data_IF_107614650119
#
_entry.id   IF_107614650119
#
_cell.length_a   1.000
_cell.length_b   1.000
_cell.length_c   1.000
_cell.angle_alpha   90.00
_cell.angle_beta   90.00
_cell.angle_gamma   90.00
#
_symmetry.space_group_name_H-M   'P 1'
#
loop_
_entity.id
_entity.type
_entity.pdbx_description
1 polymer ?
#
# COMPACT_ATOMS: atom_id res chain seq x y z
N UNK A 1 -15.33 -20.76 11.31
CA UNK A 1 -14.26 -20.90 10.33
C UNK A 1 -14.30 -22.86 10.34
N UNK A 2 -14.34 -22.57 9.13
CA UNK A 2 -14.37 -24.33 8.43
C UNK A 2 -12.80 -24.77 8.53
N UNK A 3 -12.63 -25.93 9.11
CA UNK A 3 -11.29 -26.68 9.86
C UNK A 3 -10.44 -27.54 8.66
N UNK A 4 -9.14 -27.58 8.55
CA UNK A 4 -8.79 -28.34 7.50
C UNK A 4 -9.23 -27.92 6.18
N UNK A 5 -9.07 -26.51 5.59
CA UNK A 5 -9.64 -26.15 4.58
C UNK A 5 -8.60 -25.11 3.59
N UNK A 6 -8.79 -25.40 2.47
CA UNK A 6 -7.92 -24.33 1.52
C UNK A 6 -9.22 -23.23 1.08
N UNK A 7 -8.74 -21.72 1.16
CA UNK A 7 -9.18 -20.78 0.30
C UNK A 7 -8.43 -20.16 -0.73
N UNK A 8 -8.67 -20.14 -2.33
CA UNK A 8 -7.73 -19.25 -3.07
C UNK A 8 -7.99 -18.22 -3.02
N UNK A 9 -7.45 -17.26 -2.74
CA UNK A 9 -7.69 -15.64 -2.97
C UNK A 9 -7.31 -15.40 -4.59
N UNK A 10 -8.05 -15.16 -5.56
CA UNK A 10 -7.60 -14.10 -6.79
C UNK A 10 -8.15 -12.98 -7.04
N UNK A 11 -6.75 -12.25 -7.15
CA UNK A 11 -7.05 -10.70 -7.16
C UNK A 11 -6.71 -10.48 -8.94
N UNK A 12 -7.76 -10.00 -9.49
CA UNK A 12 -7.72 -9.45 -10.83
C UNK A 12 -8.11 -8.14 -11.22
N UNK A 13 -7.88 -7.55 -11.62
CA UNK A 13 -8.39 -6.01 -12.00
C UNK A 13 -7.65 -6.02 -13.49
N UNK A 14 -8.51 -5.12 -14.45
CA UNK A 14 -8.65 -4.66 -15.72
C UNK A 14 -9.02 -3.33 -15.58
N UNK A 15 -8.52 -2.40 -15.03
CA UNK A 15 -8.93 -0.74 -14.64
C UNK A 15 -8.56 -0.10 -16.03
N UNK A 16 -7.69 -0.56 -17.19
CA UNK A 16 -7.77 0.07 -18.26
C UNK A 16 -8.93 0.49 -19.30
N UNK A 17 -10.14 -0.73 -18.44
CA UNK A 17 -11.53 -0.17 -19.43
C UNK A 17 -11.89 0.82 -18.91
N UNK A 18 -11.58 2.01 -17.88
CA UNK A 18 -12.20 3.02 -17.25
C UNK A 18 -11.04 3.76 -17.86
N UNK A 19 -10.80 3.66 -19.44
CA UNK A 19 -9.96 4.45 -19.94
C UNK A 19 -10.86 5.86 -20.48
N UNK A 20 -10.67 7.31 -19.75
CA UNK A 20 -11.23 8.73 -20.43
C UNK A 20 -10.75 9.17 -21.21
N UNK A 21 -11.79 9.38 -22.39
CA UNK A 21 -11.50 10.18 -23.36
C UNK A 21 -11.65 11.61 -23.68
N UNK A 22 -12.62 11.77 -22.55
CA UNK A 22 -13.16 13.69 -21.83
C UNK A 22 -11.75 14.41 -21.42
N UNK A 23 -12.58 15.38 -21.32
CA UNK A 23 -11.36 16.77 -21.03
C UNK A 23 -11.03 16.63 -19.32
N UNK A 24 -11.97 16.60 -18.65
CA UNK A 24 -12.20 16.49 -17.16
C UNK A 24 -10.36 16.20 -16.24
N UNK A 25 -9.87 16.84 -15.96
CA UNK A 25 -8.42 16.82 -15.39
C UNK A 25 -8.38 16.14 -14.18
N UNK A 26 -9.58 15.26 -13.45
CA UNK A 26 -9.40 14.89 -12.32
C UNK A 26 -9.69 13.51 -12.76
N UNK A 27 -10.18 13.35 -14.04
CA UNK A 27 -10.30 11.48 -14.89
C UNK A 27 -8.95 11.10 -15.63
N UNK A 28 -8.29 12.17 -16.28
CA UNK A 28 -7.26 12.18 -17.26
C UNK A 28 -6.21 11.05 -16.26
N UNK A 29 -6.17 11.48 -15.03
CA UNK A 29 -4.41 11.12 -14.39
C UNK A 29 -4.39 9.45 -14.22
N UNK A 30 -6.02 9.01 -14.24
CA UNK A 30 -5.94 7.45 -14.40
C UNK A 30 -5.43 6.69 -15.77
N UNK A 31 -5.81 7.50 -16.44
CA UNK A 31 -5.80 6.80 -17.85
C UNK A 31 -3.33 6.66 -17.83
N UNK A 32 -2.43 7.76 -16.73
CA UNK A 32 -1.76 7.63 -16.69
C UNK A 32 -0.90 6.55 -16.47
N UNK A 33 -1.66 6.21 -14.94
CA UNK A 33 -1.17 5.09 -13.59
C UNK A 33 -1.84 3.73 -13.90
N UNK A 34 -3.46 3.74 -14.33
CA UNK A 34 -3.75 2.63 -13.71
C UNK A 34 -3.19 1.34 -15.22
N UNK A 35 -3.10 0.09 -15.10
CA UNK A 35 -2.48 -1.01 -15.40
C UNK A 35 -3.73 -2.37 -14.89
N UNK A 36 -3.46 -2.96 -15.96
CA UNK A 36 -3.91 -4.35 -15.54
C UNK A 36 -3.09 -5.22 -14.85
N UNK A 37 -3.49 -6.45 -14.00
CA UNK A 37 -2.54 -7.22 -13.23
C UNK A 37 -3.41 -8.37 -12.09
N UNK A 38 -2.53 -9.41 -11.92
CA UNK A 38 -3.09 -10.16 -11.26
C UNK A 38 -2.56 -11.05 -10.57
N UNK A 39 -2.71 -11.41 -8.96
CA UNK A 39 -2.22 -12.49 -8.31
C UNK A 39 -3.35 -13.33 -7.85
N UNK A 40 -2.31 -14.44 -7.84
CA UNK A 40 -4.05 -15.64 -7.19
C UNK A 40 -3.01 -16.33 -5.65
N UNK A 41 -3.36 -16.27 -4.64
CA UNK A 41 -2.66 -16.59 -3.13
C UNK A 41 -4.20 -17.81 -2.95
N UNK A 42 -2.85 -18.80 -2.16
CA UNK A 42 -3.65 -19.98 -1.87
C UNK A 42 -3.21 -20.15 -0.54
N UNK A 43 -4.01 -19.51 0.20
CA UNK A 43 -4.56 -20.05 1.67
C UNK A 43 -4.99 -21.27 2.14
N UNK A 44 -3.99 -22.28 3.36
CA UNK A 44 -4.60 -23.22 4.04
C UNK A 44 -4.63 -22.64 5.78
N UNK A 45 -5.35 -23.72 6.10
CA UNK A 45 -5.74 -23.28 7.32
C UNK A 45 -5.21 -25.17 8.15
N UNK A 46 -4.96 -25.98 7.28
CA UNK A 46 -4.02 -27.36 7.84
C UNK A 46 -3.00 -26.77 8.48
N UNK A 47 -2.82 -27.57 9.70
CA UNK A 47 -1.56 -27.63 10.49
C UNK A 47 -0.06 -28.61 9.50
N UNK A 48 -0.67 -29.27 8.62
CA UNK A 48 0.54 -29.95 7.71
C UNK A 48 1.27 -29.69 6.99
N UNK A 49 0.16 -28.39 6.49
CA UNK A 49 0.90 -27.01 4.93
C UNK A 49 1.84 -26.21 5.51
N UNK A 50 2.02 -26.06 7.46
CA UNK A 50 2.94 -25.03 7.83
C UNK A 50 4.15 -25.25 7.12
N UNK A 51 5.00 -26.50 6.91
CA UNK A 51 6.01 -26.43 6.82
C UNK A 51 6.22 -26.36 5.37
N UNK A 52 5.28 -26.50 4.55
CA UNK A 52 5.56 -26.10 3.17
C UNK A 52 5.33 -24.46 2.96
N UNK A 53 4.56 -24.21 3.40
CA UNK A 53 3.98 -22.44 3.50
C UNK A 53 4.74 -21.73 3.46
N UNK A 54 5.25 -20.46 2.20
CA UNK A 54 6.03 -19.35 2.55
C UNK A 54 6.21 -18.23 3.77
N UNK A 55 4.81 -18.29 4.16
CA UNK A 55 4.36 -16.98 5.49
C UNK A 55 2.39 -17.63 5.95
N UNK A 56 3.28 -16.55 6.90
CA UNK A 56 2.05 -17.32 7.88
C UNK A 56 1.23 -15.71 8.36
N UNK A 57 -0.13 -15.30 7.93
CA UNK A 57 -1.53 -14.38 8.34
C UNK A 57 -1.41 -14.33 9.81
N UNK A 58 -0.74 -12.92 10.32
CA UNK A 58 -1.08 -12.81 11.63
C UNK A 58 -2.15 -12.14 11.89
N UNK A 59 -1.73 -11.02 11.29
CA UNK A 59 -3.34 -10.19 11.31
C UNK A 59 -3.86 -9.44 10.35
N UNK A 60 -5.21 -9.36 10.25
CA UNK A 60 -5.95 -8.21 9.43
C UNK A 60 -6.43 -7.18 9.92
N UNK A 61 -6.32 -5.75 9.61
CA UNK A 61 -7.00 -4.84 10.07
C UNK A 61 -7.97 -4.12 8.58
N UNK A 62 -9.10 -3.62 8.92
CA UNK A 62 -10.02 -3.32 7.99
C UNK A 62 -10.65 -2.00 8.63
N UNK A 63 -10.08 -0.88 8.17
CA UNK A 63 -11.04 0.23 7.87
C UNK A 63 -11.57 1.04 6.27
N UNK A 64 -13.05 1.17 6.87
CA UNK A 64 -13.70 1.79 5.89
C UNK A 64 -14.42 2.96 6.54
N UNK A 65 -14.14 3.67 5.78
CA UNK A 65 -14.32 5.45 6.07
C UNK A 65 -15.51 6.05 4.59
N UNK A 66 -16.43 4.95 4.40
CA UNK A 66 -17.76 5.17 3.20
C UNK A 66 -18.89 5.52 3.83
N UNK A 67 -18.99 5.79 5.56
CA UNK A 67 -20.28 6.60 5.62
C UNK A 67 -19.65 8.53 5.87
N UNK A 68 -18.87 8.84 5.34
CA UNK A 68 -18.30 10.08 5.33
C UNK A 68 -18.50 10.32 3.38
N UNK A 69 -18.97 11.30 3.38
CA UNK A 69 -19.87 11.72 1.83
C UNK A 69 -18.28 12.06 1.30
N UNK A 70 -17.53 13.09 1.57
CA UNK A 70 -16.11 13.66 1.02
C UNK A 70 -15.43 12.14 1.44
N UNK A 71 -15.35 11.01 1.73
CA UNK A 71 -14.48 9.67 1.67
C UNK A 71 -15.08 9.09 0.53
N UNK A 72 -16.52 8.99 0.43
CA UNK A 72 -16.96 7.73 -0.44
C UNK A 72 -16.58 8.89 -1.62
N UNK A 73 -17.06 9.82 -1.95
CA UNK A 73 -16.71 10.99 -3.45
C UNK A 73 -15.34 10.79 -3.73
N UNK A 74 -13.99 10.54 -2.86
CA UNK A 74 -12.38 10.94 -3.35
C UNK A 74 -12.48 10.42 -4.67
N UNK A 75 -12.88 9.14 -4.47
CA UNK A 75 -12.40 8.22 -5.80
C UNK A 75 -13.59 7.56 -6.00
N UNK A 76 -14.11 8.23 -7.24
CA UNK A 76 -15.58 7.85 -7.66
C UNK A 76 -15.39 7.47 -9.17
N UNK A 77 -16.41 6.87 -9.76
CA UNK A 77 -17.13 6.44 -11.25
C UNK A 77 -17.88 7.08 -11.35
N UNK A 78 -17.89 8.14 -12.42
CA UNK A 78 -18.94 9.52 -12.83
C UNK A 78 -19.13 9.62 -14.19
N UNK A 79 -19.81 10.21 -14.73
CA UNK A 79 -20.11 11.07 -16.18
C UNK A 79 -19.03 12.63 -15.57
N UNK A 80 -18.54 13.28 -16.51
CA UNK A 80 -17.88 14.06 -16.40
C UNK A 80 -19.18 15.52 -16.91
N UNK A 81 -18.70 16.80 -16.60
CA UNK A 81 -19.60 17.92 -17.18
C UNK A 81 -19.63 18.31 -18.24
N UNK A 82 -18.88 18.01 -19.31
CA UNK A 82 -19.35 18.04 -20.69
C UNK A 82 -20.61 17.50 -21.42
N UNK A 83 -20.61 18.31 -22.64
CA UNK A 83 -21.68 17.74 -23.22
C UNK A 83 -22.30 16.24 -23.61
N UNK A 84 -20.62 15.51 -23.98
CA UNK A 84 -21.10 14.15 -24.11
C UNK A 84 -21.26 13.28 -23.38
N UNK A 85 -21.06 13.81 -21.89
CA UNK A 85 -20.93 13.02 -20.55
C UNK A 85 -20.40 11.74 -20.66
N UNK A 86 -19.09 11.84 -20.95
CA UNK A 86 -17.42 10.59 -20.64
C UNK A 86 -17.90 10.37 -19.36
N UNK A 87 -17.48 9.03 -19.44
CA UNK A 87 -17.78 8.30 -18.03
C UNK A 87 -15.75 8.19 -17.34
N UNK A 88 -15.91 8.26 -16.26
CA UNK A 88 -14.25 8.32 -15.64
C UNK A 88 -14.45 7.81 -14.53
N UNK A 89 -13.24 8.05 -13.94
CA UNK A 89 -12.69 7.77 -12.46
C UNK A 89 -12.14 8.77 -11.90
N UNK A 90 -13.08 9.59 -11.26
CA UNK A 90 -12.34 11.06 -10.70
C UNK A 90 -12.12 10.84 -9.53
N UNK A 91 -10.97 11.63 -9.62
CA UNK A 91 -9.63 11.51 -8.33
C UNK A 91 -10.00 13.07 -7.51
N UNK A 92 -10.67 13.20 -6.29
CA UNK A 92 -10.49 14.26 -5.70
C UNK A 92 -9.12 14.96 -5.16
N UNK A 93 -8.96 16.32 -5.12
CA UNK A 93 -8.06 16.67 -4.61
C UNK A 93 -7.79 16.73 -2.99
N UNK A 94 -8.68 16.27 -2.57
CA UNK A 94 -8.38 15.69 -0.71
C UNK A 94 -8.43 14.22 -0.73
N UNK A 95 -7.76 13.62 -1.80
CA UNK A 95 -7.47 12.35 -2.16
C UNK A 95 -6.21 11.92 -0.32
N UNK A 96 -5.51 12.38 -0.48
CA UNK A 96 -4.41 12.59 -0.06
C UNK A 96 -5.07 12.64 1.32
N UNK A 97 -5.55 13.92 1.94
CA UNK A 97 -6.02 13.99 3.58
C UNK A 97 -6.91 12.97 3.76
N UNK A 98 -7.71 12.50 2.78
CA UNK A 98 -8.71 11.35 3.51
C UNK A 98 -7.96 9.89 3.13
N UNK A 99 -6.97 9.05 2.24
CA UNK A 99 -5.54 8.84 2.84
C UNK A 99 -5.23 8.38 3.80
N UNK A 100 -4.83 9.87 4.41
CA UNK A 100 -4.16 10.33 5.52
C UNK A 100 -5.12 9.45 6.95
N UNK A 101 -6.19 10.20 6.52
CA UNK A 101 -7.44 9.77 7.98
C UNK A 101 -7.22 8.27 7.64
N UNK A 102 -7.75 7.87 6.81
CA UNK A 102 -7.99 6.31 7.06
C UNK A 102 -6.45 6.11 7.47
N UNK A 103 -5.45 5.68 6.52
CA UNK A 103 -4.23 5.35 7.60
C UNK A 103 -4.06 5.85 8.90
N UNK A 104 -4.32 6.87 9.54
CA UNK A 104 -4.24 6.82 11.07
C UNK A 104 -5.39 6.37 11.19
N UNK A 105 -6.01 5.85 11.29
CA UNK A 105 -7.52 4.95 11.65
C UNK A 105 -6.81 3.60 11.46
N UNK A 106 -6.50 3.51 11.00
CA UNK A 106 -6.28 2.18 10.34
C UNK A 106 -4.94 1.58 11.54
N UNK A 107 -3.75 2.18 11.64
CA UNK A 107 -2.37 1.79 12.40
C UNK A 107 -2.84 2.45 13.78
N UNK A 108 -3.82 2.84 14.05
CA UNK A 108 -4.50 3.14 15.56
C UNK A 108 -4.96 1.97 16.22
N UNK A 109 -5.31 1.06 15.17
CA UNK A 109 -6.00 -0.26 15.52
C UNK A 109 -4.72 -1.74 15.25
N UNK A 110 -3.69 -1.02 13.96
CA UNK A 110 -2.80 -2.43 14.19
C UNK A 110 -1.35 -2.15 15.38
N UNK A 111 -0.91 -0.84 15.59
CA UNK A 111 -0.33 -0.09 16.53
C UNK A 111 -0.16 -1.47 17.99
N UNK A 112 -1.32 -1.57 18.75
CA UNK A 112 -1.24 -2.39 19.93
C UNK A 112 -1.00 -4.06 19.36
N UNK A 113 -1.48 -4.51 18.65
CA UNK A 113 -1.19 -5.98 17.86
C UNK A 113 0.02 -5.93 17.42
N UNK A 114 1.21 -4.77 16.86
CA UNK A 114 2.24 -5.14 16.55
C UNK A 114 3.64 -4.15 16.65
N UNK A 115 3.50 -3.21 17.92
CA UNK A 115 4.84 -2.30 18.17
C UNK A 115 5.02 -2.67 19.42
N UNK A 116 6.43 -2.82 20.34
CA UNK A 116 6.60 -3.49 20.62
C UNK A 116 6.05 -2.35 21.89
N UNK A 117 6.32 -2.93 22.97
CA UNK A 117 5.35 -2.10 24.50
C UNK A 117 5.99 -0.75 24.53
N UNK A 118 7.37 -0.82 24.48
CA UNK A 118 8.09 1.27 24.43
C UNK A 118 7.60 1.66 23.55
N UNK A 119 7.07 1.70 22.36
CA UNK A 119 6.22 2.65 21.52
C UNK A 119 5.32 2.37 22.08
N UNK A 120 4.17 1.53 22.54
CA UNK A 120 2.82 1.95 22.73
C UNK A 120 2.83 2.46 24.04
N UNK A 121 3.74 2.38 24.78
CA UNK A 121 3.77 3.40 26.09
C UNK A 121 4.31 5.01 25.74
N UNK A 122 5.51 5.03 25.10
CA UNK A 122 5.38 6.17 24.48
C UNK A 122 4.19 7.07 23.24
N UNK A 123 3.62 6.36 22.95
CA UNK A 123 2.32 7.02 22.12
C UNK A 123 1.31 7.19 22.93
N UNK A 124 0.96 6.37 24.47
CA UNK A 124 0.23 6.66 25.46
C UNK A 124 0.28 7.67 25.78
N UNK A 125 2.08 7.96 26.53
CA UNK A 125 2.19 8.97 27.48
C UNK A 125 2.17 10.64 26.58
N UNK A 126 2.40 10.54 25.53
CA UNK A 126 2.07 11.67 24.65
C UNK A 126 1.04 12.43 24.14
N UNK A 127 0.17 11.45 24.37
CA UNK A 127 -1.41 11.30 24.19
C UNK A 127 -2.11 11.78 25.31
N UNK A 128 -2.02 11.50 26.11
CA UNK A 128 -2.28 11.25 27.56
C UNK A 128 -1.96 12.91 28.12
N UNK A 129 -0.10 13.23 27.79
CA UNK A 129 0.24 15.11 27.96
C UNK A 129 -0.50 16.00 27.34
N UNK A 130 -0.84 15.62 25.63
CA UNK A 130 -1.26 16.18 24.51
C UNK A 130 -3.28 16.55 25.67
N UNK A 131 -3.68 15.45 25.63
CA UNK A 131 -5.34 15.60 25.73
C UNK A 131 -5.50 15.79 27.54
N UNK A 132 -4.96 15.39 28.33
CA UNK A 132 -5.28 15.62 30.22
C UNK A 132 -4.48 17.29 30.07
N UNK A 133 -3.47 17.16 29.92
CA UNK A 133 -2.25 18.40 30.23
C UNK A 133 -2.47 19.32 29.55
N UNK A 134 -3.36 19.88 28.41
CA UNK A 134 -3.59 20.88 27.24
C UNK A 134 -2.00 21.01 26.60
N UNK A 135 -0.99 20.70 26.36
CA UNK A 135 0.69 20.36 26.14
C UNK A 135 0.62 20.58 24.84
N UNK A 136 -0.36 21.81 23.93
CA UNK A 136 -0.43 22.20 22.50
C UNK A 136 1.09 22.14 21.69
N UNK A 137 2.04 22.39 22.51
CA UNK A 137 3.60 22.27 22.06
C UNK A 137 4.07 20.95 21.48
N UNK A 138 3.55 20.27 21.95
CA UNK A 138 4.02 18.67 22.02
C UNK A 138 3.59 17.95 20.67
N UNK A 139 4.26 17.69 19.86
CA UNK A 139 3.65 17.08 18.56
C UNK A 139 3.12 16.18 18.38
N UNK A 140 2.00 15.04 17.83
CA UNK A 140 1.69 14.27 17.81
C UNK A 140 3.52 13.18 17.83
N UNK A 141 3.04 11.94 18.41
CA UNK A 141 4.00 11.08 18.18
C UNK A 141 3.33 9.83 17.57
N UNK A 142 4.22 9.50 16.17
CA UNK A 142 4.05 8.54 15.34
C UNK A 142 5.24 7.39 15.82
N UNK A 143 4.25 5.90 16.12
CA UNK A 143 5.47 4.78 16.23
C UNK A 143 5.91 4.95 15.63
N UNK A 144 7.31 4.53 15.58
CA UNK A 144 8.32 3.86 14.53
C UNK A 144 8.08 2.08 14.12
N UNK A 145 6.96 2.16 12.77
CA UNK A 145 7.02 0.90 12.79
C UNK A 145 7.87 -0.04 12.44
N UNK A 146 8.97 0.21 11.91
CA UNK A 146 10.05 -0.14 11.65
C UNK A 146 10.94 -1.41 12.53
N UNK A 147 10.43 -1.06 14.12
CA UNK A 147 10.64 -1.50 15.07
C UNK A 147 9.92 -2.90 14.85
N UNK A 148 8.67 -2.90 14.08
CA UNK A 148 7.61 -3.91 14.60
C UNK A 148 8.19 -4.67 13.16
N UNK A 149 8.49 -4.46 11.68
CA UNK A 149 8.61 -4.58 10.00
C UNK A 149 9.56 -4.67 9.67
N UNK A 150 9.71 -5.71 9.28
CA UNK A 150 11.28 -6.09 8.33
C UNK A 150 11.12 -5.29 7.18
N UNK A 151 9.90 -5.82 6.37
CA UNK A 151 9.20 -5.25 5.02
C UNK A 151 7.99 -4.38 5.01
N UNK A 152 7.91 -3.66 3.90
CA UNK A 152 6.86 -2.83 3.79
C UNK A 152 6.11 -2.90 1.78
N UNK A 153 4.73 -3.70 1.77
CA UNK A 153 4.27 -3.42 0.94
C UNK A 153 3.21 -2.43 0.59
N UNK A 154 3.44 -0.98 -0.19
CA UNK A 154 2.07 -0.05 -0.17
C UNK A 154 1.97 0.16 -1.73
N UNK A 155 0.20 0.16 -1.52
CA UNK A 155 -0.23 -0.03 -2.39
C UNK A 155 0.19 1.48 -3.71
N UNK A 156 0.78 0.66 -4.85
CA UNK A 156 1.09 1.41 -5.81
C UNK A 156 0.29 2.41 -6.48
N UNK A 157 -0.82 2.92 -5.48
CA UNK A 157 -1.41 3.89 -6.02
C UNK A 157 -1.30 5.01 -7.21
N UNK A 158 -0.35 5.61 -6.93
CA UNK A 158 0.65 6.52 -7.65
C UNK A 158 1.98 7.08 -6.74
N UNK A 159 2.93 8.33 -7.79
CA UNK A 159 3.92 8.82 -6.69
C UNK A 159 3.55 9.28 -5.27
N UNK A 160 2.70 10.27 -6.00
CA UNK A 160 2.46 10.72 -4.55
C UNK A 160 1.79 10.28 -3.17
N UNK A 161 1.24 9.33 -3.88
CA UNK A 161 0.64 8.62 -2.34
C UNK A 161 2.43 7.89 -1.80
N UNK A 162 2.66 7.18 -2.38
CA UNK A 162 4.04 6.39 -1.75
C UNK A 162 4.88 8.04 -0.74
N UNK A 163 5.24 8.61 -1.81
CA UNK A 163 5.91 10.04 -1.05
C UNK A 163 5.35 10.43 0.11
N UNK A 164 4.09 10.93 0.42
CA UNK A 164 3.58 11.07 1.59
C UNK A 164 3.23 10.04 2.68
N UNK A 165 3.08 8.42 2.37
CA UNK A 165 3.20 7.42 3.17
C UNK A 165 4.89 7.15 3.98
N UNK A 166 6.28 7.74 2.83
CA UNK A 166 6.95 7.44 2.85
C UNK A 166 7.30 8.64 4.04
N UNK A 167 7.07 9.50 3.97
CA UNK A 167 7.06 10.77 5.21
C UNK A 167 6.68 10.35 5.95
N UNK A 168 4.93 10.32 6.30
CA UNK A 168 4.43 9.50 7.37
C UNK A 168 4.96 8.72 8.14
N UNK A 169 5.40 7.65 7.50
CA UNK A 169 5.80 6.82 8.38
C UNK A 169 7.61 6.53 8.48
N UNK A 170 8.16 7.82 7.85
CA UNK A 170 9.68 8.04 8.15
C UNK A 170 10.68 6.51 7.56
N UNK A 171 9.95 6.21 5.85
CA UNK A 171 10.62 4.77 5.37
C UNK A 171 11.46 5.47 4.83
N UNK A 172 12.50 4.75 4.96
CA UNK A 172 14.01 4.92 4.03
C UNK A 172 13.61 4.43 2.65
N UNK A 173 14.32 4.91 1.55
CA UNK A 173 14.39 4.37 0.02
C UNK A 173 14.38 2.58 0.33
N UNK A 174 15.08 2.39 0.76
CA UNK A 174 15.19 0.77 0.65
C UNK A 174 13.48 -0.19 1.55
N UNK A 175 12.91 0.92 2.54
CA UNK A 175 12.01 0.14 2.63
C UNK A 175 10.95 0.52 1.43
N UNK A 176 10.76 1.49 0.51
CA UNK A 176 9.79 2.27 -0.39
C UNK A 176 10.62 1.65 -1.91
N UNK A 177 11.64 1.00 -1.82
CA UNK A 177 11.75 0.38 -3.25
C UNK A 177 10.76 -0.69 -3.68
N UNK A 178 10.36 -1.43 -3.15
CA UNK A 178 9.44 -2.62 -3.76
C UNK A 178 8.50 -1.99 -4.19
N UNK A 179 7.83 -0.67 -3.47
CA UNK A 179 6.59 -0.48 -4.11
C UNK A 179 6.87 1.02 -5.15
N UNK A 180 8.04 1.51 -5.20
CA UNK A 180 8.20 2.67 -6.04
C UNK A 180 8.94 1.48 -7.65
N UNK A 181 9.34 0.20 -7.11
CA UNK A 181 9.63 -0.16 -8.65
C UNK A 181 8.60 -0.91 -9.46
N UNK A 182 6.99 -1.40 -8.49
CA UNK A 182 6.36 -2.03 -8.75
C UNK A 182 5.70 -0.98 -9.52
N UNK A 183 5.26 0.32 -9.22
CA UNK A 183 4.75 1.35 -9.43
C UNK A 183 5.46 1.63 -10.79
N UNK A 184 6.93 1.83 -10.81
CA UNK A 184 7.76 1.89 -12.13
C UNK A 184 7.50 1.07 -13.49
N UNK A 185 7.07 -0.52 -12.94
CA UNK A 185 7.22 -1.01 -13.81
C UNK A 185 6.17 -1.44 -14.10
N UNK A 186 4.93 -2.06 -13.44
CA UNK A 186 3.64 -2.49 -13.27
C UNK A 186 2.33 -1.15 -13.63
N UNK A 187 2.75 -0.30 -13.08
CA UNK A 187 1.87 1.06 -12.73
C UNK A 187 1.00 0.70 -11.76
N UNK A 188 -0.64 1.34 -11.84
CA UNK A 188 -1.24 0.70 -10.45
C UNK A 188 -2.25 -0.04 -11.01
N UNK A 189 -1.93 -1.37 -10.93
CA UNK A 189 -2.91 -2.78 -10.43
C UNK A 189 -3.27 -2.93 -9.70
N UNK A 190 -3.36 -1.73 -9.10
CA UNK A 190 -4.49 -2.00 -7.76
C UNK A 190 -4.50 -3.03 -6.96
N UNK A 191 -5.50 -3.87 -6.35
CA UNK A 191 -5.68 -4.87 -5.61
C UNK A 191 -4.21 -5.99 -5.98
N UNK A 192 -3.74 -6.18 -6.99
CA UNK A 192 -2.37 -7.30 -7.40
C UNK A 192 -1.25 -6.35 -6.99
N UNK A 193 -1.11 -5.04 -6.39
CA UNK A 193 0.05 -4.50 -7.03
C UNK A 193 0.89 -4.84 -5.99
N UNK A 194 0.24 -4.94 -4.33
CA UNK A 194 1.30 -5.69 -3.18
C UNK A 194 2.02 -6.94 -3.47
N UNK A 195 1.38 -7.67 -3.81
CA UNK A 195 1.38 -9.00 -4.26
C UNK A 195 2.89 -9.28 -5.35
N UNK A 196 3.26 -8.35 -6.20
CA UNK A 196 4.36 -8.02 -6.88
C UNK A 196 5.38 -7.38 -6.03
N UNK A 197 4.71 -6.57 -5.01
CA UNK A 197 5.83 -5.85 -3.97
C UNK A 197 6.79 -6.59 -2.89
N UNK A 198 5.43 -7.88 -2.81
CA UNK A 198 6.06 -9.09 -1.85
C UNK A 198 7.01 -9.76 -2.92
N UNK A 199 6.95 -9.67 -4.45
CA UNK A 199 7.45 -11.03 -5.15
C UNK A 199 8.89 -9.98 -5.27
N UNK A 200 9.27 -8.82 -5.28
CA UNK A 200 10.65 -7.93 -5.66
C UNK A 200 11.10 -8.31 -4.34
N UNK A 201 10.66 -8.52 -2.86
CA UNK A 201 11.28 -8.83 -2.10
C UNK A 201 12.10 -9.87 -1.77
N UNK A 202 11.24 -10.92 -2.61
CA UNK A 202 11.31 -12.81 -2.61
C UNK A 202 12.61 -12.78 -3.91
N UNK A 203 12.57 -11.96 -4.99
CA UNK A 203 13.50 -12.00 -6.08
C UNK A 203 14.74 -11.31 -5.52
N UNK A 204 14.74 -9.72 -4.89
CA UNK A 204 15.68 -9.29 -4.28
C UNK A 204 17.09 -10.65 -3.01
N UNK A 205 16.15 -11.68 -2.50
CA UNK A 205 16.59 -12.39 -1.62
C UNK A 205 16.42 -11.18 -0.50
N UNK A 206 15.66 -10.61 -0.61
CA UNK A 206 15.66 -9.95 1.62
C UNK A 206 14.55 -10.70 2.60
N UNK A 207 14.07 -11.43 2.09
CA UNK A 207 12.65 -11.99 2.86
C UNK A 207 13.88 -13.50 3.36
N UNK A 208 13.88 -13.17 5.32
CA UNK A 208 14.32 -13.98 5.99
C UNK A 208 13.19 -14.84 6.85
N UNK A 209 13.31 -16.05 7.35
CA UNK A 209 12.58 -16.66 8.30
C UNK A 209 12.53 -16.13 9.39
N UNK A 210 11.29 -15.57 9.82
CA UNK A 210 10.76 -14.74 11.05
C UNK A 210 10.54 -13.37 10.74
N UNK A 211 10.84 -12.56 9.66
CA UNK A 211 10.62 -11.47 9.06
C UNK A 211 9.19 -11.41 8.94
N UNK A 212 8.47 -10.18 9.44
CA UNK A 212 7.44 -9.46 9.28
C UNK A 212 7.15 -9.00 7.94
N UNK A 213 6.04 -8.53 7.28
CA UNK A 213 6.03 -7.97 6.33
C UNK A 213 4.59 -7.01 5.97
N UNK A 214 4.54 -5.83 6.05
CA UNK A 214 3.34 -5.24 5.97
C UNK A 214 2.68 -4.92 4.79
N UNK A 215 1.73 -5.25 4.83
CA UNK A 215 0.91 -4.68 3.60
C UNK A 215 -0.12 -3.57 3.97
N UNK A 216 0.04 -2.44 3.10
CA UNK A 216 -1.05 -1.39 2.83
C UNK A 216 -1.97 -1.08 2.06
N UNK A 217 -2.83 -1.47 2.23
CA UNK A 217 -3.66 -1.18 1.06
C UNK A 217 -4.62 -0.53 0.90
N UNK A 218 -4.56 0.94 -0.19
CA UNK A 218 -5.95 1.61 -0.23
C UNK A 218 -6.82 1.23 -1.46
N UNK A 219 -8.61 1.66 -1.04
CA UNK A 219 -9.32 1.19 -2.21
C UNK A 219 -10.60 2.46 -1.78
N UNK A 220 -11.36 2.48 -3.30
CA UNK A 220 -12.43 3.56 -3.15
C UNK A 220 -13.33 3.37 -2.11
N UNK A 221 -13.88 4.05 -1.62
CA UNK A 221 -14.75 3.85 -0.89
C UNK A 221 -15.18 5.34 0.51
N UNK A 222 -13.90 5.39 0.76
CA UNK A 222 -12.17 5.33 1.23
C UNK A 222 -12.27 3.84 2.09
N UNK A 223 -10.96 2.74 1.66
CA UNK A 223 -10.39 2.29 2.81
C UNK A 223 -8.84 2.01 2.85
N UNK A 224 -8.75 1.91 3.93
CA UNK A 224 -7.02 1.38 4.40
C UNK A 224 -7.18 0.17 5.07
N UNK A 225 -6.45 -1.25 4.07
CA UNK A 225 -6.52 -2.29 4.98
C UNK A 225 -4.79 -2.82 5.29
N UNK A 226 -5.01 -3.56 5.99
CA UNK A 226 -3.29 -3.71 6.33
C UNK A 226 -3.38 -5.00 6.43
N UNK A 227 -2.66 -6.11 6.56
CA UNK A 227 -2.27 -7.37 6.60
C UNK A 227 -0.76 -7.82 6.50
N UNK A 228 -0.74 -8.36 7.94
CA UNK A 228 0.72 -8.39 8.62
C UNK A 228 0.89 -10.21 8.25
N UNK A 229 2.09 -10.43 7.50
CA UNK A 229 2.29 -11.20 7.40
C UNK A 229 3.85 -11.92 7.96
N UNK A 230 4.35 -12.82 8.33
CA UNK A 230 5.70 -13.70 8.85
C UNK A 230 5.96 -14.49 8.23
N UNK A 231 7.13 -14.61 7.51
CA UNK A 231 7.82 -15.43 6.60
C UNK A 231 8.06 -16.70 7.64
N UNK A 232 7.87 -18.03 7.30
CA UNK A 232 7.65 -19.07 7.67
C UNK A 232 9.37 -19.88 7.36
N UNK A 233 10.35 -19.41 6.32
CA UNK A 233 10.92 -19.83 5.57
C UNK A 233 11.95 -18.83 4.76
N UNK A 234 13.11 -18.82 4.85
CA UNK A 234 14.29 -18.11 4.13
C UNK A 234 14.18 -18.23 2.77
N UNK A 235 13.61 -16.93 1.78
CA UNK A 235 13.02 -17.30 0.32
C UNK A 235 14.19 -17.48 -0.22
N UNK A 236 14.98 -18.37 -0.98
CA UNK A 236 16.40 -18.33 -1.95
C UNK A 236 15.62 -17.61 -3.66
N UNK A 237 16.32 -17.10 -4.45
CA UNK A 237 16.20 -16.76 -5.53
C UNK A 237 16.12 -17.71 -6.24
N UNK A 238 17.36 -18.68 -6.16
CA UNK A 238 17.80 -19.40 -7.16
C UNK A 238 16.61 -20.36 -7.36
N UNK A 239 15.99 -20.70 -6.24
CA UNK A 239 15.16 -21.63 -6.12
C UNK A 239 13.34 -20.95 -6.51
N UNK A 240 13.34 -20.07 -6.85
CA UNK A 240 12.31 -19.47 -7.08
C UNK A 240 12.32 -19.15 -8.64
N UNK A 241 13.88 -19.22 -9.18
CA UNK A 241 13.84 -18.87 -10.82
C UNK A 241 13.78 -20.14 -11.61
N UNK A 242 13.84 -21.23 -10.50
CA UNK A 242 13.33 -22.75 -11.13
C UNK A 242 11.74 -22.91 -11.67
N UNK A 243 11.02 -22.02 -10.68
CA UNK A 243 9.49 -22.57 -10.65
C UNK A 243 8.96 -21.60 -11.82
N UNK A 244 9.41 -20.55 -12.41
CA UNK A 244 8.97 -19.57 -13.13
C UNK A 244 7.88 -18.64 -12.54
N UNK A 245 7.54 -18.29 -11.22
CA UNK A 245 6.04 -17.58 -10.93
C UNK A 245 6.07 -16.48 -10.26
N UNK A 246 7.53 -15.85 -9.98
CA UNK A 246 7.70 -14.94 -9.92
C UNK A 246 8.63 -14.11 -10.84
N UNK A 247 6.96 -13.01 -11.38
CA UNK A 247 7.34 -11.96 -12.72
C UNK A 247 8.73 -10.88 -12.40
N UNK A 248 9.55 -11.43 -11.26
CA UNK A 248 11.03 -10.25 -11.66
C UNK A 248 12.18 -11.19 -11.72
N UNK A 249 11.86 -12.08 -11.66
CA UNK A 249 12.99 -13.06 -11.36
C UNK A 249 14.27 -12.95 -12.21
N UNK A 250 13.61 -12.91 -13.92
CA UNK A 250 14.15 -12.38 -14.90
C UNK A 250 15.30 -11.30 -14.80
N UNK A 251 14.58 -10.17 -14.42
CA UNK A 251 15.23 -8.56 -14.62
C UNK A 251 15.35 -8.16 -13.44
N UNK A 252 15.36 -8.72 -12.31
CA UNK A 252 15.67 -8.38 -10.75
C UNK A 252 16.62 -7.29 -10.88
N UNK A 253 17.84 -7.96 -11.32
CA UNK A 253 19.20 -7.30 -11.48
C UNK A 253 19.17 -5.85 -12.07
N UNK A 254 18.27 -5.52 -12.97
CA UNK A 254 18.24 -4.32 -13.69
C UNK A 254 17.57 -3.37 -12.28
N UNK A 255 16.91 -3.79 -11.32
CA UNK A 255 16.33 -2.90 -10.62
C UNK A 255 17.32 -3.00 -9.22
N UNK A 256 17.21 -1.69 -8.72
CA UNK A 256 16.40 -0.52 -8.57
C UNK A 256 16.68 0.48 -9.88
N UNK A 257 15.21 0.75 -10.51
CA UNK A 257 15.93 2.19 -11.35
C UNK A 257 15.99 2.97 -10.35
N UNK A 258 16.83 4.16 -11.21
CA UNK A 258 16.47 5.43 -10.52
C UNK A 258 15.22 5.66 -10.51
N UNK A 259 14.72 6.73 -9.86
CA UNK A 259 13.32 7.43 -9.91
C UNK A 259 13.74 9.16 -9.63
N UNK A 260 12.89 9.74 -10.96
CA UNK A 260 13.10 11.36 -11.15
C UNK A 260 12.52 11.93 -9.76
N UNK A 261 13.16 12.66 -9.05
CA UNK A 261 13.17 13.56 -8.17
C UNK A 261 12.29 14.79 -9.00
N UNK A 262 10.88 14.83 -9.38
CA UNK A 262 10.58 16.22 -9.55
C UNK A 262 10.54 17.37 -8.55
N UNK A 263 11.38 18.43 -8.73
CA UNK A 263 11.48 19.37 -7.97
C UNK A 263 9.77 20.19 -8.09
N UNK A 264 9.32 21.10 -6.91
CA UNK A 264 8.03 21.52 -6.73
C UNK A 264 8.32 22.68 -8.38
N UNK A 265 7.22 22.76 -9.67
CA UNK A 265 7.04 23.66 -10.16
C UNK A 265 7.38 25.00 -9.32
N UNK A 266 7.63 25.92 -9.06
CA UNK A 266 7.84 27.13 -8.26
C UNK A 266 7.36 28.09 -9.65
N UNK A 267 5.71 28.09 -9.30
CA UNK A 267 4.70 29.18 -10.03
C UNK A 267 5.65 30.81 -9.95
N UNK A 268 6.42 30.84 -11.16
CA UNK A 268 6.94 32.31 -11.27
C UNK A 268 5.76 33.06 -11.94
N UNK A 269 5.04 33.72 -10.95
CA UNK A 269 4.45 34.87 -10.80
C UNK A 269 5.25 35.70 -11.81
N UNK A 270 4.82 35.23 -13.20
CA UNK A 270 4.73 35.93 -14.26
C UNK A 270 3.89 37.32 -14.47
N UNK A 271 4.12 38.71 -13.70
CA UNK A 271 3.59 39.95 -13.45
C UNK A 271 3.77 40.73 -14.79
N UNK A 272 2.95 40.85 -15.84
CA UNK A 272 3.01 41.63 -16.93
C UNK A 272 1.08 42.02 -16.58
#
# INVERSE_FOLDING_TARGET
VQPNSYALVVSTENITLNWYLGNDRSMLLSNCIFRMGGAAVLLSNRSSDRCRSKYQLIHTVRTHKGSDDNAFNCVYQREDNDDNKQIGVSLSKNLMAIAGEALKTNITTLGPLVLPMSEQLLFFATLVARKVFNVKKIKPYIPDFKLAFEHFCIHAGGRAVLDEIEKNLDLSEWHMEPSRMTLNRFGNTSSSSLWYELAYSEAKGRIKRGDRTWQIAFGSGFKCNSAVWRALRTIDPSKEKKKKTNPWIDEIHEFPVPVPRISPVTSSSESR
#
